data_IF_870005329762
#
_entry.id   IF_870005329762
#
_cell.length_a   1.000
_cell.length_b   1.000
_cell.length_c   1.000
_cell.angle_alpha   90.00
_cell.angle_beta   90.00
_cell.angle_gamma   90.00
#
_symmetry.space_group_name_H-M   'P 1'
#
loop_
_entity.id
_entity.type
_entity.pdbx_description
1 polymer ?
#
# COMPACT_ATOMS: atom_id res chain seq x y z
N UNK A 1 11.59 -5.33 -14.21
CA UNK A 1 11.51 -5.78 -12.73
C UNK A 1 10.38 -6.62 -11.97
N UNK A 2 9.30 -6.47 -12.14
CA UNK A 2 8.18 -8.00 -12.29
C UNK A 2 9.00 -9.03 -11.98
N UNK A 3 9.62 -9.44 -13.52
CA UNK A 3 9.80 -10.83 -13.71
C UNK A 3 11.09 -11.16 -12.80
N UNK A 4 12.15 -10.19 -12.07
CA UNK A 4 12.95 -10.98 -11.20
C UNK A 4 12.30 -11.67 -10.24
N UNK A 5 10.98 -11.58 -9.94
CA UNK A 5 10.65 -12.20 -8.57
C UNK A 5 9.43 -13.15 -9.30
N UNK A 6 9.55 -13.68 -10.03
CA UNK A 6 8.64 -15.15 -11.01
C UNK A 6 9.49 -15.91 -10.81
N UNK A 7 8.84 -17.02 -10.24
CA UNK A 7 9.23 -18.44 -10.26
C UNK A 7 9.70 -18.91 -11.47
N UNK A 8 9.32 -18.62 -12.52
CA UNK A 8 8.99 -19.23 -13.83
C UNK A 8 9.83 -18.17 -14.54
N UNK A 9 11.46 -18.39 -14.59
CA UNK A 9 11.84 -17.38 -15.67
C UNK A 9 12.72 -17.61 -16.97
N UNK A 10 12.71 -17.45 -18.25
CA UNK A 10 13.63 -17.88 -19.04
C UNK A 10 14.40 -17.00 -19.19
N UNK A 11 15.80 -17.63 -19.95
CA UNK A 11 17.26 -16.67 -19.85
C UNK A 11 16.78 -15.45 -20.98
N UNK A 12 16.05 -15.91 -22.03
CA UNK A 12 15.70 -15.05 -23.29
C UNK A 12 15.13 -13.74 -22.60
N UNK A 13 14.71 -14.11 -21.72
CA UNK A 13 13.50 -12.63 -20.51
C UNK A 13 14.41 -12.08 -19.76
N UNK A 14 15.45 -13.01 -19.51
CA UNK A 14 16.64 -11.89 -18.76
C UNK A 14 17.61 -11.38 -19.07
N UNK A 15 17.81 -11.57 -20.81
CA UNK A 15 18.73 -10.83 -21.70
C UNK A 15 17.70 -9.72 -22.05
N UNK A 16 16.28 -9.86 -22.94
CA UNK A 16 15.31 -8.75 -22.90
C UNK A 16 15.64 -7.89 -22.07
N UNK A 17 15.50 -8.12 -20.53
CA UNK A 17 15.38 -7.19 -18.98
C UNK A 17 16.82 -6.18 -18.93
N UNK A 18 17.64 -6.83 -19.44
CA UNK A 18 19.34 -6.06 -19.94
C UNK A 18 18.47 -4.94 -20.79
N UNK A 19 18.16 -5.24 -21.91
CA UNK A 19 18.18 -4.46 -22.60
C UNK A 19 17.13 -2.88 -22.34
N UNK A 20 15.80 -3.58 -21.42
CA UNK A 20 14.75 -2.80 -21.16
C UNK A 20 15.66 -1.59 -19.90
N UNK A 21 16.55 -2.32 -19.28
CA UNK A 21 17.41 -1.67 -18.03
C UNK A 21 17.80 -0.57 -18.56
N UNK A 22 18.78 -0.70 -19.80
CA UNK A 22 19.44 -0.08 -20.41
C UNK A 22 18.78 1.41 -20.70
N UNK A 23 18.09 0.75 -21.52
CA UNK A 23 17.28 2.15 -22.02
C UNK A 23 16.44 2.82 -20.94
N UNK A 24 16.22 2.22 -19.67
CA UNK A 24 15.63 3.14 -18.60
C UNK A 24 16.38 3.80 -18.34
N UNK A 25 17.50 3.28 -17.86
CA UNK A 25 18.36 4.08 -17.72
C UNK A 25 19.40 5.57 -18.28
N UNK A 26 19.12 5.10 -19.76
CA UNK A 26 19.12 6.63 -20.71
C UNK A 26 18.27 7.51 -20.31
N UNK A 27 17.01 6.85 -20.66
CA UNK A 27 15.84 7.51 -20.42
C UNK A 27 16.04 8.51 -19.04
N UNK A 28 16.20 7.64 -18.32
CA UNK A 28 16.57 8.73 -16.67
C UNK A 28 17.72 9.59 -16.89
N UNK A 29 18.82 9.36 -17.69
CA UNK A 29 19.69 10.60 -17.77
C UNK A 29 19.61 11.49 -18.55
N UNK A 30 18.97 11.37 -19.72
CA UNK A 30 17.90 12.75 -20.38
C UNK A 30 17.10 13.14 -19.61
N UNK A 31 16.32 12.93 -18.89
CA UNK A 31 15.03 13.28 -18.35
C UNK A 31 15.76 14.04 -16.97
N UNK A 32 16.53 13.80 -16.08
CA UNK A 32 16.51 13.63 -14.61
C UNK A 32 17.91 14.34 -14.79
N UNK A 33 19.38 13.76 -15.31
CA UNK A 33 20.24 14.56 -15.26
C UNK A 33 20.71 15.32 -16.51
N UNK A 34 19.78 15.13 -17.99
CA UNK A 34 20.08 16.02 -18.79
C UNK A 34 21.66 16.51 -19.25
N UNK A 35 22.38 15.29 -18.79
CA UNK A 35 23.74 15.64 -19.04
C UNK A 35 24.50 16.70 -18.58
N UNK A 36 24.40 17.17 -17.53
CA UNK A 36 24.65 18.35 -16.87
C UNK A 36 25.67 18.18 -15.59
N UNK A 37 26.67 18.27 -15.32
CA UNK A 37 27.73 18.33 -14.43
C UNK A 37 27.27 18.07 -12.78
N UNK A 38 26.30 19.67 -12.67
CA UNK A 38 26.09 20.08 -11.59
C UNK A 38 24.48 19.04 -11.30
N UNK A 39 23.84 18.04 -11.75
CA UNK A 39 23.25 17.38 -12.00
C UNK A 39 23.88 15.59 -11.27
N UNK A 40 24.78 15.68 -11.41
CA UNK A 40 25.54 14.48 -11.41
C UNK A 40 25.04 13.70 -10.38
N UNK A 41 24.98 14.64 -9.16
CA UNK A 41 24.01 13.74 -7.52
C UNK A 41 22.87 12.92 -7.41
N UNK A 42 22.39 12.96 -8.82
CA UNK A 42 20.91 12.33 -9.03
C UNK A 42 21.23 10.82 -9.67
N UNK A 43 22.65 10.47 -10.68
CA UNK A 43 22.87 9.12 -11.13
C UNK A 43 23.37 8.34 -10.00
N UNK A 44 22.48 8.21 -8.73
CA UNK A 44 23.08 7.31 -7.68
C UNK A 44 23.52 5.97 -7.66
N UNK A 45 24.64 5.90 -7.26
CA UNK A 45 25.02 3.96 -7.29
C UNK A 45 23.78 3.10 -7.40
N UNK A 46 22.65 3.10 -6.99
CA UNK A 46 21.62 2.11 -7.49
C UNK A 46 20.94 2.53 -8.70
N UNK A 47 21.34 3.11 -9.28
CA UNK A 47 20.77 3.41 -10.91
C UNK A 47 22.19 2.91 -11.71
N UNK A 48 23.36 2.95 -10.87
CA UNK A 48 24.27 2.33 -11.91
C UNK A 48 24.41 0.21 -11.65
N UNK A 49 23.78 0.23 -10.17
CA UNK A 49 23.47 -0.90 -10.32
C UNK A 49 22.37 -1.95 -10.88
N UNK A 50 21.75 -1.31 -11.43
CA UNK A 50 20.32 -1.67 -12.13
C UNK A 50 20.88 -2.41 -13.98
N UNK A 51 22.03 -1.98 -14.16
CA UNK A 51 22.63 -2.24 -14.90
C UNK A 51 23.03 -4.20 -14.94
N UNK A 52 23.92 -3.73 -14.19
CA UNK A 52 24.46 -5.54 -13.59
C UNK A 52 23.35 -6.34 -13.04
N UNK A 53 21.75 -6.23 -12.93
CA UNK A 53 20.73 -6.81 -12.58
C UNK A 53 21.01 -8.18 -13.32
N UNK A 54 20.73 -7.93 -14.77
CA UNK A 54 20.56 -8.83 -16.00
C UNK A 54 21.56 -10.02 -15.38
N UNK A 55 22.88 -9.51 -15.36
CA UNK A 55 24.15 -10.23 -15.30
C UNK A 55 24.48 -10.91 -14.66
N UNK A 56 24.36 -10.38 -13.53
CA UNK A 56 24.32 -11.11 -11.95
C UNK A 56 23.12 -12.31 -11.82
N UNK A 57 21.74 -12.12 -12.45
CA UNK A 57 20.96 -13.12 -12.96
C UNK A 57 21.38 -14.26 -13.22
N UNK A 58 21.88 -14.23 -14.75
CA UNK A 58 22.71 -15.41 -15.45
C UNK A 58 23.42 -16.15 -14.60
N UNK A 59 24.39 -15.12 -13.77
CA UNK A 59 25.69 -15.67 -13.51
C UNK A 59 25.76 -16.41 -12.21
N UNK A 60 24.45 -15.75 -11.31
CA UNK A 60 24.11 -15.90 -9.74
C UNK A 60 23.44 -17.01 -9.58
N UNK A 61 22.27 -17.16 -10.78
CA UNK A 61 20.85 -17.59 -10.80
C UNK A 61 20.23 -16.73 -10.05
N UNK A 62 18.73 -17.30 -10.15
CA UNK A 62 17.12 -16.62 -9.45
C UNK A 62 17.64 -15.62 -8.16
N UNK A 63 17.67 -14.23 -9.01
CA UNK A 63 17.49 -13.57 -7.50
C UNK A 63 17.46 -13.82 -5.83
N UNK A 64 16.02 -14.27 -5.87
CA UNK A 64 15.97 -14.78 -4.42
C UNK A 64 17.16 -15.72 -3.49
N UNK A 65 17.77 -16.30 -4.47
CA UNK A 65 18.61 -16.99 -4.03
C UNK A 65 20.01 -15.84 -3.69
N UNK A 66 20.16 -15.04 -3.78
CA UNK A 66 21.36 -14.68 -4.19
C UNK A 66 21.53 -13.05 -3.83
N UNK A 67 19.96 -12.65 -3.04
CA UNK A 67 19.77 -11.69 -2.42
C UNK A 67 19.86 -11.24 -1.35
N UNK A 68 20.72 -10.98 -1.03
CA UNK A 68 21.13 -9.99 0.82
C UNK A 68 20.10 -9.70 1.34
N UNK A 69 18.94 -9.17 0.69
CA UNK A 69 17.87 -8.11 1.60
C UNK A 69 17.56 -9.68 2.66
N UNK A 70 16.98 -10.98 2.41
CA UNK A 70 16.84 -11.88 3.21
C UNK A 70 17.70 -11.99 4.49
N UNK A 71 19.09 -11.97 4.07
CA UNK A 71 20.22 -12.00 5.30
C UNK A 71 20.27 -10.46 5.77
N UNK A 72 20.33 -9.45 5.27
CA UNK A 72 20.19 -8.10 5.91
C UNK A 72 19.00 -8.50 6.94
N UNK A 73 17.96 -8.63 6.88
CA UNK A 73 16.88 -8.23 7.24
C UNK A 73 16.96 -9.01 8.60
N UNK A 74 17.84 -10.59 8.61
CA UNK A 74 17.48 -11.19 9.45
C UNK A 74 18.86 -10.49 10.48
N UNK A 75 20.04 -10.49 9.64
CA UNK A 75 21.26 -9.65 10.75
C UNK A 75 20.70 -8.26 11.34
N UNK A 76 19.60 -7.59 10.95
CA UNK A 76 19.11 -6.65 11.74
C UNK A 76 18.58 -7.14 13.03
N UNK A 77 17.68 -8.12 12.93
CA UNK A 77 17.34 -8.78 14.12
C UNK A 77 17.89 -9.20 15.26
N UNK A 78 19.03 -9.81 14.52
CA UNK A 78 20.32 -10.29 15.31
C UNK A 78 20.80 -9.16 15.66
N UNK A 79 21.06 -8.28 15.41
CA UNK A 79 21.94 -7.27 15.73
C UNK A 79 21.12 -6.87 17.24
N UNK A 80 19.53 -6.89 17.51
CA UNK A 80 18.84 -6.08 18.63
C UNK A 80 19.10 -7.62 19.34
N UNK A 81 19.36 -8.43 19.51
CA UNK A 81 19.97 -9.63 20.37
C UNK A 81 21.23 -9.36 21.16
N UNK A 82 22.30 -8.60 20.78
CA UNK A 82 23.56 -8.17 20.97
C UNK A 82 23.37 -7.38 22.41
N UNK A 83 22.48 -7.75 23.47
CA UNK A 83 22.51 -6.92 24.85
C UNK A 83 23.34 -6.70 25.54
N UNK A 84 24.80 -7.67 25.09
CA UNK A 84 25.89 -7.81 26.06
C UNK A 84 26.93 -7.27 24.94
N UNK A 85 27.76 -6.36 25.68
CA UNK A 85 28.94 -5.81 24.75
C UNK A 85 30.15 -6.79 25.09
N UNK A 86 30.28 -7.46 26.31
CA UNK A 86 31.26 -8.71 26.54
C UNK A 86 31.66 -9.91 26.66
N UNK A 87 29.93 -9.96 26.12
CA UNK A 87 29.60 -11.51 25.65
C UNK A 87 28.77 -11.54 24.66
N UNK A 88 29.17 -10.67 23.78
CA UNK A 88 27.73 -10.63 22.69
C UNK A 88 27.49 -11.85 22.11
N UNK A 89 28.32 -12.70 21.30
CA UNK A 89 27.94 -14.23 20.24
C UNK A 89 27.14 -14.98 21.22
N UNK A 90 27.37 -15.08 22.77
CA UNK A 90 26.91 -16.16 24.04
C UNK A 90 24.89 -15.15 24.28
N UNK A 91 25.15 -14.28 24.01
CA UNK A 91 23.79 -14.07 24.07
C UNK A 91 22.75 -13.70 22.67
N UNK A 92 23.51 -13.29 21.41
CA UNK A 92 23.17 -13.19 20.52
C UNK A 92 22.49 -14.88 19.97
N UNK A 93 23.11 -15.90 20.16
CA UNK A 93 23.23 -17.47 20.05
C UNK A 93 21.54 -17.81 21.24
N UNK A 94 21.76 -16.96 22.19
CA UNK A 94 20.78 -17.50 23.23
C UNK A 94 19.20 -16.69 22.89
N UNK A 95 19.65 -15.99 21.97
CA UNK A 95 18.18 -14.88 21.82
C UNK A 95 17.73 -15.66 20.50
N UNK A 96 18.49 -16.01 19.73
CA UNK A 96 18.09 -16.55 18.06
C UNK A 96 17.56 -17.95 18.88
N UNK A 97 17.85 -18.60 19.98
CA UNK A 97 17.49 -19.96 20.35
C UNK A 97 16.08 -19.73 20.57
N UNK A 98 16.24 -18.78 21.53
CA UNK A 98 14.73 -18.53 22.26
C UNK A 98 13.35 -17.77 21.09
N UNK A 99 14.08 -17.39 19.95
CA UNK A 99 13.14 -16.85 19.39
C UNK A 99 13.07 -18.31 18.30
N UNK A 100 14.00 -19.18 18.00
CA UNK A 100 13.25 -20.33 17.65
C UNK A 100 12.54 -20.84 18.18
N UNK A 101 12.58 -21.14 19.31
CA UNK A 101 11.75 -21.76 19.96
C UNK A 101 10.41 -21.57 20.67
N UNK A 102 10.57 -20.13 20.42
CA UNK A 102 8.98 -19.40 20.41
C UNK A 102 8.21 -19.50 19.32
N UNK A 103 9.08 -19.59 18.19
CA UNK A 103 8.55 -19.73 16.91
C UNK A 103 7.93 -20.86 16.45
N UNK A 104 8.77 -22.05 17.06
CA UNK A 104 7.91 -23.43 17.09
C UNK A 104 6.69 -23.64 17.98
N UNK A 105 7.04 -23.25 19.26
CA UNK A 105 5.86 -22.96 20.29
C UNK A 105 4.23 -22.25 19.81
N UNK A 106 4.65 -21.30 18.98
CA UNK A 106 3.62 -20.61 18.74
C UNK A 106 3.02 -21.31 17.24
N UNK A 107 4.07 -22.05 16.87
CA UNK A 107 3.00 -22.76 15.23
C UNK A 107 2.86 -23.81 15.42
N UNK A 108 3.31 -24.38 16.82
CA UNK A 108 2.15 -26.05 17.46
C UNK A 108 0.77 -25.53 17.91
N UNK A 109 0.73 -24.25 18.74
CA UNK A 109 0.15 -23.92 19.84
C UNK A 109 -0.41 -22.27 19.84
N UNK A 110 -1.87 -22.32 18.46
CA UNK A 110 -2.20 -20.82 18.22
C UNK A 110 -2.61 -20.05 19.53
N UNK A 111 -3.07 -20.53 20.59
CA UNK A 111 -3.19 -19.87 21.76
C UNK A 111 -2.71 -19.16 22.15
N UNK A 112 -1.15 -19.62 22.82
CA UNK A 112 -0.03 -19.36 23.08
C UNK A 112 0.48 -18.32 22.00
N UNK A 113 0.51 -18.29 20.71
CA UNK A 113 0.62 -17.56 19.17
C UNK A 113 -0.28 -15.99 19.86
N UNK A 114 -1.44 -16.08 20.14
CA UNK A 114 -2.66 -15.19 20.60
C UNK A 114 -1.90 -14.65 22.17
N UNK A 115 -1.47 -15.20 22.88
CA UNK A 115 -0.89 -14.97 24.41
C UNK A 115 0.52 -14.01 24.30
N UNK A 116 1.27 -14.42 23.27
CA UNK A 116 2.76 -13.50 22.97
C UNK A 116 2.86 -12.16 22.68
N UNK A 117 0.96 -11.56 21.89
CA UNK A 117 0.61 -10.61 21.51
C UNK A 117 0.56 -9.98 22.57
N UNK A 118 0.74 -10.20 23.88
CA UNK A 118 0.08 -9.03 25.50
C UNK A 118 1.25 -7.97 25.29
N UNK A 119 0.11 -7.25 25.62
CA UNK A 119 0.32 -5.33 25.52
C UNK A 119 0.77 -4.83 24.15
N UNK A 120 0.39 -5.47 22.79
CA UNK A 120 -0.23 -5.67 21.75
C UNK A 120 -1.45 -5.97 21.21
N UNK A 121 -2.28 -5.43 21.93
CA UNK A 121 -4.26 -6.04 21.29
C UNK A 121 -4.11 -5.51 19.93
N UNK A 122 -4.02 -4.36 19.83
CA UNK A 122 -4.01 -3.65 18.37
C UNK A 122 -2.75 -4.15 17.42
N UNK A 123 -1.83 -4.91 17.77
CA UNK A 123 -0.94 -6.00 16.89
C UNK A 123 -1.50 -7.20 16.13
N UNK A 124 -1.87 -6.52 14.54
CA UNK A 124 -2.24 -7.26 13.65
C UNK A 124 -1.48 -8.73 14.01
N UNK A 125 -2.26 -9.95 13.95
CA UNK A 125 -1.83 -11.20 13.99
C UNK A 125 -0.96 -11.53 12.44
N UNK A 126 -0.31 -12.10 12.42
CA UNK A 126 0.42 -12.53 11.15
C UNK A 126 -0.45 -14.11 11.09
N UNK A 127 -0.86 -14.16 10.09
CA UNK A 127 -1.65 -15.58 9.70
C UNK A 127 -1.53 -15.78 8.30
N UNK A 128 -1.56 -16.67 8.17
CA UNK A 128 -0.69 -17.49 6.70
C UNK A 128 -1.46 -17.59 5.22
N UNK A 129 -3.57 -17.36 5.29
CA UNK A 129 -3.76 -17.89 4.59
C UNK A 129 -5.15 -16.31 4.54
N UNK A 130 -6.20 -15.85 3.97
CA UNK A 130 -5.75 -15.19 2.25
C UNK A 130 -6.67 -13.87 2.40
N UNK A 131 -5.77 -12.73 1.27
CA UNK A 131 -6.81 -11.93 1.04
C UNK A 131 -8.17 -12.00 1.15
N UNK A 132 -8.71 -11.04 1.59
CA UNK A 132 -10.26 -10.46 1.68
C UNK A 132 -10.41 -10.09 0.09
N UNK A 133 -10.87 -10.79 -0.60
CA UNK A 133 -11.68 -10.27 -2.33
C UNK A 133 -12.72 -9.83 -1.95
N UNK A 134 -13.26 -7.94 -1.80
CA UNK A 134 -14.20 -8.26 -1.89
C UNK A 134 -15.04 -8.75 -3.49
N UNK A 135 -16.46 -9.36 -3.46
CA UNK A 135 -17.14 -9.70 -4.64
C UNK A 135 -17.25 -8.96 -5.99
N UNK A 136 -17.09 -7.58 -5.36
CA UNK A 136 -17.34 -6.66 -6.20
C UNK A 136 -16.37 -6.17 -6.88
N UNK A 137 -15.47 -5.88 -6.26
CA UNK A 137 -14.07 -4.85 -6.67
C UNK A 137 -12.90 -5.81 -6.60
N UNK A 138 -11.96 -5.90 -7.40
CA UNK A 138 -10.84 -6.58 -7.38
C UNK A 138 -10.18 -5.77 -6.73
N UNK A 139 -10.53 -5.76 -5.21
CA UNK A 139 -9.77 -5.29 -4.22
C UNK A 139 -9.14 -5.85 -3.17
N UNK A 140 -8.17 -6.26 -2.86
CA UNK A 140 -7.28 -7.58 -2.07
C UNK A 140 -7.19 -6.61 -0.79
N UNK A 141 -7.66 -7.10 -0.02
CA UNK A 141 -7.25 -6.41 1.58
C UNK A 141 -6.22 -7.41 2.36
N UNK A 142 -4.89 -6.94 2.50
CA UNK A 142 -3.73 -7.47 3.10
C UNK A 142 -3.41 -7.60 4.99
N UNK A 143 -2.65 -8.64 5.07
CA UNK A 143 -2.37 -8.80 6.23
C UNK A 143 -1.48 -6.95 6.65
N UNK A 144 -1.90 -6.18 7.65
CA UNK A 144 -2.05 -7.02 9.07
C UNK A 144 -3.76 -6.69 9.35
N UNK A 145 -4.39 -7.54 9.71
CA UNK A 145 -5.54 -7.45 10.35
C UNK A 145 -5.93 -7.79 11.81
N UNK A 146 -6.35 -7.22 12.30
CA UNK A 146 -7.11 -6.88 13.07
C UNK A 146 -8.69 -7.23 13.39
N UNK A 147 -9.07 -8.60 14.09
CA UNK A 147 -10.34 -9.23 14.02
C UNK A 147 -11.79 -8.21 14.87
N UNK A 148 -10.95 -7.29 16.38
CA UNK A 148 -11.91 -7.42 17.07
C UNK A 148 -11.36 -5.56 17.84
N UNK A 149 -11.23 -4.94 16.17
CA UNK A 149 -11.62 -3.64 16.63
C UNK A 149 -12.58 -2.86 16.69
N UNK A 150 -12.49 -1.76 17.82
CA UNK A 150 -13.70 -1.24 18.19
C UNK A 150 -13.73 0.11 18.06
N UNK A 151 -15.90 -0.47 17.96
CA UNK A 151 -15.89 0.75 16.66
C UNK A 151 -16.36 1.68 17.73
N UNK A 152 -15.13 2.90 18.37
CA UNK A 152 -15.60 3.89 19.50
C UNK A 152 -15.58 5.73 19.45
N UNK A 153 -16.01 6.03 19.87
CA UNK A 153 -15.93 7.76 19.32
C UNK A 153 -16.25 7.73 18.20
N UNK A 154 -15.01 8.97 17.67
CA UNK A 154 -15.49 9.97 16.26
C UNK A 154 -15.35 8.59 14.85
N UNK A 155 -14.62 7.49 15.44
CA UNK A 155 -14.76 6.67 14.11
C UNK A 155 -16.46 5.94 14.09
N UNK A 156 -16.79 6.01 15.15
CA UNK A 156 -18.24 5.35 15.07
C UNK A 156 -19.37 6.77 14.50
N UNK A 157 -18.91 7.50 14.88
CA UNK A 157 -19.75 8.65 14.24
C UNK A 157 -19.25 9.23 12.93
N UNK A 158 -17.95 8.73 11.98
CA UNK A 158 -18.18 8.31 10.92
C UNK A 158 -18.60 7.65 9.75
N UNK A 159 -18.71 6.59 10.54
CA UNK A 159 -19.35 5.44 9.65
C UNK A 159 -20.67 5.57 9.72
N UNK A 160 -21.37 5.94 11.11
CA UNK A 160 -22.43 6.24 10.97
C UNK A 160 -22.87 7.08 9.63
N UNK A 161 -22.62 8.73 9.78
CA UNK A 161 -22.48 9.19 8.56
C UNK A 161 -22.38 9.27 7.40
N UNK A 162 -21.52 8.01 7.18
CA UNK A 162 -21.12 7.52 5.63
C UNK A 162 -22.25 6.43 5.30
N UNK A 163 -22.45 5.66 6.22
CA UNK A 163 -23.66 4.95 5.82
C UNK A 163 -25.51 6.05 5.70
N UNK A 164 -25.16 7.03 6.11
CA UNK A 164 -26.35 7.71 6.46
C UNK A 164 -26.13 8.82 4.80
N UNK A 165 -25.43 9.09 4.59
CA UNK A 165 -25.01 9.49 3.60
C UNK A 165 -24.94 8.83 2.25
N UNK A 166 -24.66 7.79 2.09
CA UNK A 166 -24.21 6.80 0.79
C UNK A 166 -25.20 6.03 0.56
N UNK A 167 -26.11 5.26 1.79
CA UNK A 167 -27.15 4.09 1.28
C UNK A 167 -28.15 5.04 0.84
N UNK A 168 -28.34 5.49 -0.04
CA UNK A 168 -29.76 5.68 -0.58
C UNK A 168 -30.27 4.72 -1.55
N UNK A 169 -29.47 3.55 -1.88
CA UNK A 169 -30.07 2.60 -2.51
C UNK A 169 -29.76 1.29 -2.15
N UNK A 170 -29.43 1.38 -0.20
CA UNK A 170 -29.10 -0.32 0.12
C UNK A 170 -29.91 -0.36 1.30
N UNK A 171 -30.45 -1.01 1.69
CA UNK A 171 -31.51 -1.37 3.22
C UNK A 171 -30.19 -1.73 4.60
N UNK A 172 -30.50 -0.97 5.38
CA UNK A 172 -31.49 -0.21 6.31
C UNK A 172 -31.69 1.46 5.85
N UNK A 173 -32.59 1.79 5.88
CA UNK A 173 -33.25 3.31 5.73
C UNK A 173 -33.30 4.02 7.17
N UNK A 174 -31.88 4.14 8.10
CA UNK A 174 -31.81 4.74 8.87
C UNK A 174 -31.34 5.60 9.45
N UNK A 175 -31.73 6.79 9.99
CA UNK A 175 -31.25 8.30 10.27
C UNK A 175 -30.30 7.60 11.09
N UNK A 176 -29.18 8.81 11.08
CA UNK A 176 -28.13 9.24 11.80
C UNK A 176 -27.91 8.06 13.19
N UNK A 177 -28.55 8.57 14.07
CA UNK A 177 -28.89 8.41 15.18
C UNK A 177 -28.99 6.70 15.34
N UNK A 178 -30.10 6.22 14.33
CA UNK A 178 -30.12 4.92 14.16
C UNK A 178 -28.85 4.15 13.78
N UNK A 179 -28.32 4.40 12.88
CA UNK A 179 -26.91 4.03 12.41
C UNK A 179 -25.99 3.40 13.33
N UNK A 180 -25.88 4.94 14.52
CA UNK A 180 -25.08 5.09 15.51
C UNK A 180 -25.55 3.33 16.36
N UNK A 181 -26.66 3.46 16.97
CA UNK A 181 -27.38 2.28 17.89
C UNK A 181 -27.21 0.66 16.98
N UNK A 182 -27.40 0.91 15.89
CA UNK A 182 -26.94 -0.46 15.01
C UNK A 182 -25.56 -0.99 14.62
N UNK A 183 -24.85 -0.39 14.03
CA UNK A 183 -23.41 -0.18 13.94
C UNK A 183 -22.91 -1.28 15.50
N UNK A 184 -22.13 -2.37 14.86
CA UNK A 184 -21.76 -3.08 15.42
C UNK A 184 -20.65 -2.48 16.50
N UNK A 185 -20.38 -3.11 17.72
CA UNK A 185 -20.22 -2.30 18.46
C UNK A 185 -17.84 -2.37 17.77
N UNK A 186 -17.74 -4.03 17.30
CA UNK A 186 -16.53 -4.54 17.34
C UNK A 186 -16.62 -5.09 15.17
N UNK A 187 -15.63 -4.76 14.84
CA UNK A 187 -15.38 -5.29 13.59
C UNK A 187 -14.07 -4.90 13.04
N UNK A 188 -13.73 -5.59 11.53
CA UNK A 188 -12.23 -6.05 11.01
C UNK A 188 -11.19 -4.74 11.23
N UNK A 189 -10.50 -4.49 11.25
CA UNK A 189 -9.33 -3.27 10.60
C UNK A 189 -8.33 -3.72 9.83
N UNK A 190 -7.91 -3.43 8.63
CA UNK A 190 -6.80 -3.87 8.21
C UNK A 190 -5.81 -2.56 7.40
N UNK A 191 -4.94 -2.94 7.46
CA UNK A 191 -4.06 -2.16 7.28
C UNK A 191 -2.93 -1.91 5.65
N UNK A 192 -3.65 -3.10 5.17
CA UNK A 192 -3.09 -3.14 3.62
C UNK A 192 -3.99 -3.59 2.51
N UNK A 193 -3.95 -2.66 1.83
CA UNK A 193 -4.70 -3.12 0.69
C UNK A 193 -3.85 -3.41 -1.03
N UNK A 194 -4.46 -3.95 -2.15
CA UNK A 194 -3.66 -3.97 -3.02
C UNK A 194 -4.90 -4.05 -4.19
N UNK A 195 -5.01 -3.26 -5.01
CA UNK A 195 -5.58 -2.95 -6.36
C UNK A 195 -5.18 -3.78 -7.26
N UNK A 196 -6.25 -4.87 -7.89
CA UNK A 196 -5.78 -5.91 -8.92
C UNK A 196 -5.64 -5.46 -9.74
N UNK A 197 -5.54 -6.44 -10.84
CA UNK A 197 -5.21 -6.54 -12.22
C UNK A 197 -3.63 -5.61 -12.63
N UNK A 198 -2.89 -6.21 -11.47
CA UNK A 198 -1.77 -5.92 -11.27
C UNK A 198 -1.08 -4.36 -10.94
N UNK A 199 -2.59 -3.66 -10.38
CA UNK A 199 -2.75 -2.20 -9.33
C UNK A 199 -2.01 -1.84 -8.25
N UNK A 200 -2.25 -0.63 -7.79
CA UNK A 200 -1.08 -0.32 -6.75
C UNK A 200 -1.41 -0.98 -5.17
N UNK A 201 -0.34 -1.75 -4.33
CA UNK A 201 0.05 -1.79 -3.15
C UNK A 201 0.17 -0.68 -2.09
N UNK A 202 -0.88 -0.46 -1.63
CA UNK A 202 -1.16 0.87 -0.26
C UNK A 202 -0.99 -0.07 1.08
N UNK A 203 -0.66 0.70 2.07
CA UNK A 203 0.18 0.25 2.89
C UNK A 203 -0.16 1.19 4.32
N UNK A 204 -0.91 1.47 4.82
CA UNK A 204 -1.14 2.02 6.17
C UNK A 204 0.08 1.97 7.29
N UNK A 205 1.46 2.86 7.43
CA UNK A 205 1.93 3.00 8.43
C UNK A 205 0.63 2.88 9.88
N UNK A 206 -0.61 3.75 10.21
CA UNK A 206 -0.98 3.99 11.31
C UNK A 206 -1.35 2.43 11.89
N UNK A 207 -1.98 1.83 10.75
CA UNK A 207 -2.62 0.46 11.04
C UNK A 207 -1.20 -0.61 11.17
N UNK A 208 -0.02 -0.71 10.52
CA UNK A 208 0.88 -2.06 10.39
C UNK A 208 1.40 -1.68 11.40
N UNK A 209 1.78 -0.73 11.99
CA UNK A 209 3.11 -0.46 13.06
C UNK A 209 3.14 1.00 13.73
N UNK A 210 2.18 1.13 14.42
CA UNK A 210 2.20 2.50 15.40
C UNK A 210 3.31 2.78 15.81
N UNK A 211 3.78 1.68 16.70
CA UNK A 211 4.83 1.89 17.81
C UNK A 211 6.55 2.10 16.94
N UNK A 212 6.39 1.66 15.29
CA UNK A 212 8.01 1.39 14.98
C UNK A 212 8.55 2.57 15.22
N UNK A 213 9.88 2.61 16.08
CA UNK A 213 11.26 3.02 16.15
C UNK A 213 12.02 3.27 14.95
N UNK A 214 12.03 2.44 13.72
CA UNK A 214 12.98 2.37 12.98
C UNK A 214 12.23 3.43 11.80
N UNK A 215 11.33 4.29 11.61
CA UNK A 215 10.28 5.19 11.11
C UNK A 215 9.53 3.74 9.93
N UNK A 216 8.15 4.60 9.33
CA UNK A 216 7.65 4.09 9.23
C UNK A 216 7.31 3.70 8.13
N UNK A 217 7.18 2.84 7.15
CA UNK A 217 6.99 2.41 5.57
C UNK A 217 5.62 2.98 5.45
N UNK A 218 5.36 3.67 4.65
CA UNK A 218 4.03 4.22 4.63
C UNK A 218 3.87 4.54 3.21
N UNK A 219 2.58 3.70 2.58
CA UNK A 219 2.48 4.21 1.08
C UNK A 219 0.97 4.50 1.23
N UNK A 220 1.04 5.10 2.04
CA UNK A 220 -0.88 5.58 2.15
C UNK A 220 -1.61 6.76 1.73
N UNK A 221 -0.81 7.49 1.04
CA UNK A 221 -1.26 9.14 0.49
C UNK A 221 -1.84 8.61 -1.19
N UNK A 222 -3.18 8.84 -0.84
CA UNK A 222 -3.90 8.21 -2.14
C UNK A 222 -4.55 9.14 -2.85
N UNK A 223 -4.84 8.80 -4.13
CA UNK A 223 -6.06 9.72 -4.51
C UNK A 223 -7.10 9.38 -4.94
N UNK A 224 -8.05 9.80 -4.57
CA UNK A 224 -9.63 9.50 -4.53
C UNK A 224 -10.61 9.93 -5.31
N UNK A 225 -11.91 9.44 -5.58
CA UNK A 225 -13.04 10.38 -5.69
C UNK A 225 -13.48 10.85 -4.91
N UNK A 226 -13.90 12.16 -4.75
CA UNK A 226 -15.07 13.04 -3.74
C UNK A 226 -16.18 12.36 -4.10
N UNK A 227 -17.03 11.36 -2.67
CA UNK A 227 -18.15 11.34 -2.83
C UNK A 227 -18.43 12.12 -1.58
N UNK A 228 -19.25 13.63 -1.84
CA UNK A 228 -19.41 14.23 -0.83
C UNK A 228 -20.25 13.77 0.82
N UNK A 229 -19.45 13.96 1.48
CA UNK A 229 -19.91 13.78 3.03
C UNK A 229 -20.57 14.86 3.74
N UNK A 230 -21.46 15.05 3.33
CA UNK A 230 -22.58 15.96 3.40
C UNK A 230 -24.40 16.02 4.04
N UNK A 231 -24.43 15.64 4.64
CA UNK A 231 -25.60 15.13 4.86
C UNK A 231 -26.98 15.73 4.42
N UNK A 232 -26.84 17.07 4.52
CA UNK A 232 -27.67 17.74 3.99
C UNK A 232 -27.77 18.56 2.69
N UNK A 233 -26.72 18.29 1.44
CA UNK A 233 -26.17 18.45 0.50
C UNK A 233 -27.46 17.23 -0.72
N UNK A 234 -27.55 18.13 -1.91
CA UNK A 234 -28.07 17.06 -2.82
C UNK A 234 -27.29 16.50 -3.45
N UNK A 235 -26.70 15.12 -3.58
CA UNK A 235 -26.21 14.26 -3.76
C UNK A 235 -25.71 14.78 -5.42
N UNK A 236 -24.56 15.39 -5.27
CA UNK A 236 -24.08 15.79 -6.87
C UNK A 236 -22.50 14.82 -7.11
N UNK A 237 -22.57 13.73 -7.43
CA UNK A 237 -21.19 12.56 -7.86
C UNK A 237 -20.72 13.84 -8.87
N UNK A 238 -20.04 14.57 -8.12
CA UNK A 238 -18.98 15.90 -8.63
C UNK A 238 -17.54 15.31 -8.57
N UNK A 239 -17.29 14.70 -10.33
CA UNK A 239 -15.56 14.09 -10.08
C UNK A 239 -14.49 14.53 -9.85
N UNK A 240 -14.61 15.22 -8.47
CA UNK A 240 -13.32 16.10 -8.08
C UNK A 240 -12.33 14.86 -7.25
N UNK A 241 -11.26 15.05 -8.18
CA UNK A 241 -10.47 14.33 -7.40
C UNK A 241 -9.86 14.95 -6.26
N UNK A 242 -10.06 14.07 -4.95
CA UNK A 242 -9.28 14.39 -3.83
C UNK A 242 -8.24 13.62 -3.49
N UNK A 243 -7.42 14.27 -2.54
CA UNK A 243 -6.07 13.46 -2.19
C UNK A 243 -5.96 13.64 -0.46
N UNK A 244 -5.35 12.69 -0.34
CA UNK A 244 -5.37 11.68 1.59
C UNK A 244 -4.68 10.57 2.11
N UNK A 245 -4.57 11.03 3.19
CA UNK A 245 -3.71 9.17 3.48
C UNK A 245 -4.52 8.31 4.60
N UNK A 246 -4.25 7.05 3.64
CA UNK A 246 -5.48 6.57 4.29
C UNK A 246 -4.81 6.02 5.24
N UNK A 247 -5.74 5.94 6.63
CA UNK A 247 -4.91 5.68 8.08
C UNK A 247 -5.62 4.54 8.26
N UNK A 248 -6.34 3.47 7.83
CA UNK A 248 -7.15 2.06 7.75
C UNK A 248 -7.81 1.78 6.72
N UNK A 249 -8.28 -0.12 7.07
CA UNK A 249 -9.13 -0.31 6.44
C UNK A 249 -10.62 -0.66 7.30
N UNK A 250 -11.64 -0.54 7.08
CA UNK A 250 -12.52 -1.19 8.00
C UNK A 250 -13.46 -2.18 7.62
N UNK A 251 -13.80 -3.39 7.72
CA UNK A 251 -14.67 -4.35 7.58
C UNK A 251 -15.82 -4.59 8.25
N UNK A 252 -16.45 -3.76 8.12
CA UNK A 252 -18.01 -4.01 8.87
C UNK A 252 -19.14 -4.70 8.12
N UNK A 253 -19.73 -6.20 8.95
CA UNK A 253 -20.84 -6.94 8.17
C UNK A 253 -21.58 -6.33 9.14
N UNK A 254 -23.10 -6.75 8.32
CA UNK A 254 -24.08 -7.28 9.44
C UNK A 254 -24.62 -8.33 9.08
N UNK A 255 -25.47 -8.82 10.66
CA UNK A 255 -26.04 -10.37 9.72
C UNK A 255 -26.81 -10.00 9.19
N UNK A 256 -27.40 -11.05 9.15
CA UNK A 256 -28.33 -11.42 8.48
C UNK A 256 -30.10 -10.60 9.46
N UNK A 257 -31.13 -9.82 8.86
CA UNK A 257 -31.68 -8.35 9.71
C UNK A 257 -33.22 -8.48 8.82
N UNK A 258 -34.07 -9.56 9.36
CA UNK A 258 -35.14 -9.32 8.46
C UNK A 258 -36.14 -7.86 8.33
N UNK A 259 -35.82 -7.10 9.92
CA UNK A 259 -36.59 -5.63 10.02
C UNK A 259 -35.97 -4.98 9.07
N UNK A 260 -34.51 -5.15 8.68
CA UNK A 260 -34.02 -4.36 8.02
C UNK A 260 -33.45 -4.91 6.71
N UNK A 261 -34.31 -5.61 6.05
CA UNK A 261 -34.45 -6.40 4.73
C UNK A 261 -32.93 -6.87 4.39
N UNK A 262 -32.19 -7.19 5.37
CA UNK A 262 -31.10 -8.02 4.55
C UNK A 262 -31.04 -9.12 4.70
N UNK A 263 -31.39 -9.84 3.72
CA UNK A 263 -31.54 -11.40 3.33
C UNK A 263 -30.10 -12.20 3.62
N UNK A 264 -28.84 -11.62 3.10
CA UNK A 264 -28.01 -12.17 3.90
C UNK A 264 -26.62 -11.81 4.35
N UNK A 265 -25.71 -11.73 5.11
CA UNK A 265 -24.60 -11.35 6.23
C UNK A 265 -24.27 -10.71 4.56
N UNK A 266 -23.69 -8.97 4.75
CA UNK A 266 -23.37 -8.24 4.17
C UNK A 266 -22.26 -7.49 3.96
N UNK A 267 -20.68 -7.38 3.59
CA UNK A 267 -19.56 -7.04 4.50
C UNK A 267 -19.12 -5.60 3.53
N UNK A 268 -19.60 -4.48 3.99
CA UNK A 268 -18.96 -3.59 3.60
C UNK A 268 -17.45 -3.12 3.76
N UNK A 269 -16.70 -2.81 2.57
CA UNK A 269 -15.69 -2.66 3.49
C UNK A 269 -15.19 -1.08 3.06
N UNK A 270 -14.27 0.00 4.28
CA UNK A 270 -14.65 1.37 4.05
C UNK A 270 -13.24 2.01 4.44
N UNK A 271 -12.77 2.86 3.52
CA UNK A 271 -11.40 3.28 3.80
C UNK A 271 -11.41 4.49 4.93
N UNK A 272 -11.10 4.72 5.65
CA UNK A 272 -10.92 5.89 6.99
C UNK A 272 -9.75 6.91 6.28
N UNK A 273 -9.73 7.91 6.17
CA UNK A 273 -8.87 8.92 5.16
C UNK A 273 -8.89 10.01 6.02
N UNK A 274 -7.63 10.60 6.32
CA UNK A 274 -7.28 11.80 6.60
C UNK A 274 -6.69 12.72 5.30
N UNK A 275 -7.78 14.11 4.53
CA UNK A 275 -7.75 15.01 3.68
C UNK A 275 -6.47 15.56 3.74
N UNK A 276 -5.76 15.58 2.81
CA UNK A 276 -4.80 16.66 2.62
C UNK A 276 -5.39 17.96 2.22
N UNK A 277 -5.50 18.91 3.20
CA UNK A 277 -6.59 20.29 3.24
C UNK A 277 -6.22 21.08 2.12
N UNK A 278 -7.31 21.42 1.75
CA UNK A 278 -7.46 22.68 0.78
C UNK A 278 -6.97 22.55 -0.50
N UNK A 279 -6.55 20.75 -1.02
CA UNK A 279 -6.71 20.58 -2.16
C UNK A 279 -7.97 20.26 -2.97
N UNK A 280 -7.90 21.13 -4.15
CA UNK A 280 -8.73 20.77 -5.31
C UNK A 280 -8.16 20.61 -6.64
N UNK A 281 -8.61 19.64 -7.36
CA UNK A 281 -8.03 19.41 -8.86
C UNK A 281 -7.42 18.03 -9.07
N UNK A 282 -6.50 18.16 -9.78
CA UNK A 282 -6.41 16.63 -10.41
C UNK A 282 -4.60 16.95 -10.80
N UNK A 283 -3.53 16.25 -9.39
CA UNK A 283 -2.25 16.37 -9.35
C UNK A 283 -1.39 15.42 -10.27
N UNK A 284 -2.29 14.46 -11.22
CA UNK A 284 -1.84 13.94 -12.46
C UNK A 284 -1.58 15.10 -13.29
N UNK A 285 -2.30 16.19 -13.71
CA UNK A 285 -2.34 16.99 -15.00
C UNK A 285 -1.54 18.31 -14.47
N UNK A 286 -1.61 19.16 -13.05
CA UNK A 286 -1.37 20.32 -12.42
C UNK A 286 -0.65 19.67 -11.35
N UNK A 287 0.62 20.71 -10.53
CA UNK A 287 1.42 20.92 -9.93
C UNK A 287 0.45 21.06 -8.83
N UNK A 288 -0.19 20.30 -8.03
CA UNK A 288 -0.87 20.64 -6.51
C UNK A 288 0.03 20.33 -5.17
N UNK A 289 -0.38 21.51 -4.34
CA UNK A 289 0.25 21.20 -3.81
C UNK A 289 -0.55 21.20 -1.88
N UNK A 290 0.19 20.53 -0.76
CA UNK A 290 -0.83 21.31 0.11
C UNK A 290 -0.01 21.53 1.90
N UNK A 291 -0.13 22.02 2.71
CA UNK A 291 0.88 22.37 3.94
C UNK A 291 0.20 21.43 5.25
N UNK A 292 -0.69 20.91 4.85
CA UNK A 292 -1.50 20.31 6.13
C UNK A 292 -2.30 19.21 6.08
N UNK A 293 -2.50 18.40 7.21
CA UNK A 293 -3.90 17.46 7.09
C UNK A 293 -4.90 18.70 7.23
N UNK A 294 -6.39 17.78 7.09
CA UNK A 294 -7.36 18.61 7.22
C UNK A 294 -8.33 17.74 8.25
N UNK A 295 -9.26 17.03 7.92
CA UNK A 295 -10.38 16.24 8.86
C UNK A 295 -10.02 14.75 8.32
N UNK A 296 -10.72 13.77 9.28
CA UNK A 296 -10.61 12.61 8.50
C UNK A 296 -12.04 12.24 8.17
N UNK A 297 -12.29 11.31 7.70
CA UNK A 297 -13.40 10.68 7.23
C UNK A 297 -13.45 9.42 6.69
N UNK A 298 -14.70 8.74 6.37
CA UNK A 298 -14.52 7.31 5.76
C UNK A 298 -15.44 7.98 4.46
N UNK A 299 -14.86 6.75 3.14
CA UNK A 299 -15.54 6.11 2.14
C UNK A 299 -15.67 4.97 1.70
N UNK A 300 -16.16 4.80 0.56
CA UNK A 300 -16.09 3.35 0.43
C UNK A 300 -14.73 2.82 -0.19
N UNK A 301 -14.29 1.66 -0.11
CA UNK A 301 -13.09 1.31 -0.46
C UNK A 301 -12.83 1.60 -1.83
N UNK A 302 -13.58 1.74 -2.67
CA UNK A 302 -13.61 1.89 -4.14
C UNK A 302 -13.42 3.15 -4.84
N UNK A 303 -13.84 4.17 -3.89
CA UNK A 303 -13.29 5.92 -3.69
C UNK A 303 -11.68 5.52 -4.15
N UNK A 304 -11.28 4.75 -3.27
CA UNK A 304 -9.52 4.47 -3.56
C UNK A 304 -9.27 4.08 -4.85
N UNK A 305 -8.28 4.69 -5.82
CA UNK A 305 -8.09 4.89 -7.10
C UNK A 305 -6.74 4.25 -7.35
N UNK A 306 -5.52 4.89 -6.53
CA UNK A 306 -4.11 4.68 -6.82
C UNK A 306 -3.56 5.38 -5.80
N UNK A 307 -1.92 4.71 -5.40
CA UNK A 307 -1.10 5.73 -4.47
C UNK A 307 -0.31 6.70 -5.25
N UNK A 308 -0.63 7.85 -4.19
CA UNK A 308 0.09 8.74 -4.96
C UNK A 308 0.98 8.87 -4.09
N UNK A 309 2.02 9.70 -4.56
CA UNK A 309 3.64 10.44 -3.93
C UNK A 309 3.63 11.75 -3.29
N UNK A 310 4.06 12.30 -2.63
CA UNK A 310 4.30 13.40 -2.48
C UNK A 310 5.87 13.86 -1.80
N UNK A 311 5.95 14.54 -1.60
CA UNK A 311 7.28 15.33 -1.68
C UNK A 311 7.65 16.23 -0.85
N UNK A 312 8.09 16.82 0.26
CA UNK A 312 8.71 18.10 0.98
C UNK A 312 9.41 18.89 0.58
N UNK A 313 9.04 20.09 0.09
CA UNK A 313 9.83 21.18 -0.56
C UNK A 313 10.07 22.38 -0.05
N UNK A 314 10.95 23.32 0.69
CA UNK A 314 10.79 24.63 0.95
C UNK A 314 11.08 25.79 -0.13
N UNK A 315 10.87 25.43 -1.65
CA UNK A 315 11.39 26.05 -2.87
C UNK A 315 10.13 27.18 -2.93
N UNK A 316 9.02 26.73 -2.76
CA UNK A 316 7.97 27.96 -3.04
C UNK A 316 7.54 29.05 -1.28
N UNK A 317 7.83 28.07 -0.34
CA UNK A 317 7.01 28.58 0.45
C UNK A 317 8.31 27.96 1.81
N UNK A 318 8.65 29.27 2.69
CA UNK A 318 9.65 28.98 3.87
C UNK A 318 9.56 27.88 4.68
N UNK A 319 7.96 28.52 5.20
CA UNK A 319 7.45 27.09 6.22
C UNK A 319 7.72 25.95 5.84
N UNK A 320 7.55 25.73 4.53
CA UNK A 320 7.62 24.37 3.67
C UNK A 320 6.13 24.29 3.31
N UNK A 321 5.98 23.07 1.98
CA UNK A 321 4.80 22.24 1.39
C UNK A 321 4.77 20.93 0.86
N UNK A 322 3.52 20.13 0.86
CA UNK A 322 4.19 18.79 0.35
C UNK A 322 3.57 18.81 -1.14
N UNK A 323 4.21 18.73 -2.26
CA UNK A 323 3.84 18.63 -3.62
C UNK A 323 3.31 17.23 -3.90
N UNK A 324 2.20 17.22 -4.36
CA UNK A 324 1.85 15.85 -4.93
C UNK A 324 2.35 15.22 -6.20
N UNK A 325 2.47 13.66 -6.01
CA UNK A 325 3.07 13.34 -7.59
C UNK A 325 2.37 12.42 -7.42
N UNK A 326 1.04 12.64 -8.57
CA UNK A 326 0.48 11.43 -8.94
C UNK A 326 0.54 10.99 -10.59
N UNK A 327 0.85 9.53 -10.73
CA UNK A 327 1.36 9.24 -11.51
C UNK A 327 0.26 8.26 -12.71
N UNK A 328 -1.34 8.45 -11.75
CA UNK A 328 -2.64 8.06 -12.38
C UNK A 328 -2.93 8.81 -13.95
N UNK A 329 -2.72 9.65 -14.07
CA UNK A 329 -2.71 10.06 -15.33
C UNK A 329 -1.80 9.75 -16.93
N UNK A 330 -2.26 9.93 -18.02
CA UNK A 330 -1.55 9.22 -19.00
C UNK A 330 0.07 9.82 -19.35
N UNK A 331 0.00 11.49 -18.15
CA UNK A 331 1.53 11.48 -18.77
C UNK A 331 2.34 11.23 -18.16
N UNK A 332 2.31 10.76 -17.04
CA UNK A 332 3.80 9.81 -16.39
C UNK A 332 3.47 8.37 -16.19
N UNK A 333 2.75 7.67 -17.58
CA UNK A 333 3.58 6.43 -17.91
C UNK A 333 4.26 6.95 -18.14
N UNK A 334 6.09 6.20 -17.73
CA UNK A 334 7.12 5.98 -18.64
C UNK A 334 6.62 4.69 -19.47
N UNK A 335 6.05 5.21 -20.70
CA UNK A 335 5.48 4.33 -21.78
C UNK A 335 6.48 3.80 -22.71
N UNK A 336 7.46 2.62 -22.06
CA UNK A 336 8.46 1.43 -22.63
C UNK A 336 7.55 1.14 -23.86
N UNK A 337 7.23 1.67 -24.52
CA UNK A 337 6.15 0.67 -26.04
C UNK A 337 7.60 0.37 -26.67
N UNK A 338 8.36 -0.35 -26.35
CA UNK A 338 8.62 -1.14 -27.84
C UNK A 338 7.54 -1.01 -28.85
N UNK A 339 7.67 -0.24 -30.26
CA UNK A 339 7.01 -0.58 -31.32
C UNK A 339 7.40 -2.18 -31.92
N UNK A 340 6.08 -2.97 -31.52
CA UNK A 340 5.95 -4.08 -32.34
C UNK A 340 6.59 -4.27 -34.07
N UNK A 341 7.61 -3.94 -34.14
CA UNK A 341 8.04 -3.93 -35.05
C UNK A 341 7.60 -5.19 -36.30
N UNK A 342 6.75 -4.80 -37.13
CA UNK A 342 5.54 -5.15 -37.77
C UNK A 342 6.95 -6.42 -38.65
N UNK A 343 6.61 -7.77 -38.34
CA UNK A 343 6.96 -8.73 -39.06
C UNK A 343 6.14 -9.10 -40.28
N UNK A 344 6.25 -8.25 -40.96
CA UNK A 344 5.77 -8.48 -42.56
C UNK A 344 6.57 -7.31 -43.61
N UNK A 345 8.33 -8.68 -43.81
CA UNK A 345 8.43 -8.11 -45.19
C UNK A 345 9.33 -9.88 -44.97
N UNK A 346 8.42 -10.66 -45.62
CA UNK A 346 9.10 -12.02 -46.26
C UNK A 346 9.64 -11.44 -47.73
N UNK A 347 10.84 -10.83 -47.83
CA UNK A 347 11.26 -11.11 -48.78
C UNK A 347 12.34 -12.08 -49.32
N UNK A 348 12.33 -12.90 -49.79
CA UNK A 348 13.49 -13.91 -49.74
C UNK A 348 15.03 -13.35 -50.61
N UNK A 349 16.36 -14.19 -50.41
CA UNK A 349 17.54 -14.31 -50.86
C UNK A 349 17.81 -15.80 -50.77
N UNK A 350 17.15 -16.28 -52.00
CA UNK A 350 18.22 -17.58 -52.31
C UNK A 350 19.60 -17.06 -52.62
N UNK A 351 20.14 -17.87 -52.59
CA UNK A 351 21.32 -18.67 -52.58
C UNK A 351 22.80 -18.73 -51.63
#
# INVERSE_FOLDING_TARGET
>A
MKCLTSVTNTTARIEQLRDEIAHYVEGFEEYYYQYKYDRLCVCKLTLHALLHVADDVLRCGPVWVAWSFCMERYCREVTFCAKSKVVPYVTISKHVLHMGQIAAIANQFPSIRKALLFGKNDAPLRSVEWNLCTPNHDIILRFPRLREFCLKGTIRQHVARYFCTNNFRQLPRLTYHGWLAYLPERCERWGKLRIGDGGDCIRSAVACNPSSIYGKRDSSFVRRDENENDPDATVNMIGVTGYGRLDFILAVTFPTDQENEIDAPTTHVLAHITEAKDVEGDAAEERISFTKFGRSFVLDITSVKNVAGRVFTRATREAGEWVIIDRSGGICRTDFRVDEHDSDNEDGWAN
#
